data_IF_060458324008
#
_entry.id   IF_060458324008
#
_cell.length_a   1.000
_cell.length_b   1.000
_cell.length_c   1.000
_cell.angle_alpha   90.00
_cell.angle_beta   90.00
_cell.angle_gamma   90.00
#
_symmetry.space_group_name_H-M   'P 1'
#
loop_
_entity.id
_entity.type
_entity.pdbx_description
1 polymer ?
#
# COMPACT_ATOMS: atom_id res chain seq x y z
N UNK A 1 54.93 -43.61 15.24
CA UNK A 1 55.20 -43.41 14.10
C UNK A 1 54.96 -41.69 13.90
N UNK A 2 56.08 -41.29 13.38
CA UNK A 2 55.77 -39.55 13.07
C UNK A 2 55.94 -39.40 11.75
N UNK A 3 55.87 -38.09 10.93
CA UNK A 3 56.13 -37.60 10.05
C UNK A 3 55.07 -36.34 9.93
N UNK A 4 55.36 -34.83 9.80
CA UNK A 4 56.32 -34.22 9.34
C UNK A 4 54.61 -33.29 8.80
N UNK A 5 54.81 -31.91 8.97
CA UNK A 5 55.96 -30.62 8.49
C UNK A 5 55.60 -29.93 7.45
N UNK A 6 55.05 -28.96 7.01
CA UNK A 6 55.94 -27.64 7.16
C UNK A 6 55.99 -26.91 5.35
N UNK A 7 55.59 -25.48 5.50
CA UNK A 7 56.25 -24.64 4.88
C UNK A 7 54.54 -24.13 3.47
N UNK A 8 54.32 -22.73 3.48
CA UNK A 8 55.51 -21.56 3.23
C UNK A 8 54.09 -20.56 2.64
N UNK A 9 54.00 -19.00 3.33
CA UNK A 9 54.72 -18.09 3.04
C UNK A 9 54.62 -17.16 1.93
N UNK A 10 54.51 -15.81 2.12
CA UNK A 10 55.22 -15.41 1.32
C UNK A 10 54.03 -13.73 1.07
N UNK A 11 54.45 -12.60 1.56
CA UNK A 11 53.99 -11.26 1.40
C UNK A 11 54.00 -10.58 -0.07
N UNK A 12 53.26 -9.73 -0.38
CA UNK A 12 53.56 -9.07 -1.52
C UNK A 12 53.22 -7.17 -1.41
N UNK A 13 54.10 -6.47 -1.01
CA UNK A 13 53.81 -5.17 -1.18
C UNK A 13 53.84 -4.62 -2.34
N UNK A 14 53.29 -3.59 -2.85
CA UNK A 14 53.20 -2.77 -4.08
C UNK A 14 52.74 -0.93 -3.82
N UNK A 15 53.50 -0.73 -3.65
CA UNK A 15 54.06 1.15 -3.77
C UNK A 15 54.08 1.58 -4.72
N UNK A 16 53.76 2.57 -5.16
CA UNK A 16 54.08 3.85 -6.11
C UNK A 16 52.89 4.46 -6.86
N UNK A 17 53.09 5.59 -6.20
CA UNK A 17 53.72 6.80 -7.08
C UNK A 17 54.05 7.14 -8.16
N UNK A 18 53.28 8.06 -8.55
CA UNK A 18 53.75 8.99 -9.96
C UNK A 18 52.28 10.17 -10.35
N UNK A 19 52.27 11.22 -9.60
CA UNK A 19 52.89 12.58 -10.56
C UNK A 19 52.13 12.87 -11.34
N UNK A 20 51.62 13.90 -11.88
CA UNK A 20 50.82 14.69 -12.84
C UNK A 20 50.15 16.19 -12.66
N UNK A 21 51.51 16.66 -12.46
CA UNK A 21 50.86 18.43 -12.83
C UNK A 21 50.70 18.68 -14.30
N UNK A 22 49.64 19.08 -15.24
CA UNK A 22 49.80 19.56 -16.13
C UNK A 22 49.52 21.03 -16.13
N UNK A 23 50.37 21.60 -16.53
CA UNK A 23 49.85 23.27 -16.72
C UNK A 23 49.64 23.46 -18.12
N UNK A 24 48.88 24.70 -18.25
CA UNK A 24 48.60 25.75 -19.40
C UNK A 24 47.48 24.98 -19.70
N UNK A 25 46.06 26.22 -20.64
CA UNK A 25 46.81 27.51 -20.90
C UNK A 25 45.88 28.34 -21.24
N UNK A 26 45.58 29.82 -20.98
CA UNK A 26 44.91 30.72 -20.96
C UNK A 26 44.80 30.86 -22.77
N UNK A 27 43.74 30.98 -23.30
CA UNK A 27 43.62 31.36 -24.31
C UNK A 27 42.50 32.68 -24.60
N UNK A 28 42.38 33.71 -24.83
CA UNK A 28 41.87 34.95 -24.81
C UNK A 28 41.52 35.17 -26.37
N UNK A 29 40.17 35.37 -26.97
CA UNK A 29 40.14 35.24 -28.79
C UNK A 29 38.73 35.21 -28.94
N UNK A 30 38.24 36.64 -29.06
CA UNK A 30 36.92 36.74 -30.62
C UNK A 30 35.65 35.46 -30.75
N UNK A 31 34.66 36.11 -30.76
CA UNK A 31 34.21 36.55 -31.40
C UNK A 31 33.33 35.64 -32.64
N UNK A 32 31.68 36.20 -32.63
CA UNK A 32 30.75 36.33 -33.57
C UNK A 32 30.29 35.30 -33.85
N UNK A 33 28.80 34.94 -34.02
CA UNK A 33 27.55 35.08 -34.02
C UNK A 33 27.02 34.19 -33.61
N UNK A 34 25.86 33.85 -32.86
CA UNK A 34 24.77 32.76 -33.13
C UNK A 34 23.99 32.69 -34.70
N UNK A 35 23.96 31.20 -34.72
CA UNK A 35 22.70 31.01 -35.59
C UNK A 35 21.09 30.53 -34.67
N UNK A 36 20.45 31.45 -34.79
CA UNK A 36 18.95 30.52 -35.66
C UNK A 36 18.32 28.77 -35.18
N UNK A 37 17.47 29.01 -34.51
CA UNK A 37 16.29 28.04 -34.73
C UNK A 37 16.80 27.01 -36.01
N UNK A 38 16.65 25.57 -35.38
CA UNK A 38 15.85 24.88 -35.77
C UNK A 38 15.96 23.60 -34.78
N UNK A 39 14.72 23.48 -34.14
CA UNK A 39 14.77 22.07 -33.68
C UNK A 39 13.18 21.62 -34.26
N UNK A 40 13.99 20.55 -35.40
CA UNK A 40 12.93 19.76 -36.04
C UNK A 40 13.65 18.60 -35.23
N UNK A 41 12.64 18.64 -34.52
CA UNK A 41 12.61 17.05 -34.07
C UNK A 41 11.01 16.46 -33.39
N UNK A 42 10.51 15.98 -34.37
CA UNK A 42 8.96 15.05 -34.66
C UNK A 42 9.67 14.19 -34.39
N UNK A 43 9.21 13.31 -33.35
CA UNK A 43 8.72 11.94 -33.29
C UNK A 43 8.11 12.16 -31.80
N UNK A 44 6.35 12.48 -31.53
CA UNK A 44 5.34 12.50 -30.54
C UNK A 44 5.12 10.86 -31.07
N UNK A 45 5.31 10.02 -30.18
CA UNK A 45 4.26 8.69 -30.06
C UNK A 45 3.37 9.04 -29.37
N UNK A 46 2.29 8.72 -30.33
CA UNK A 46 0.84 8.40 -29.89
C UNK A 46 0.68 7.59 -28.60
N UNK A 47 0.69 7.79 -27.59
CA UNK A 47 1.07 6.93 -26.38
C UNK A 47 -0.32 6.91 -25.79
N UNK A 48 -1.82 6.78 -25.76
CA UNK A 48 -2.58 6.41 -25.57
C UNK A 48 -3.49 7.63 -24.49
N UNK A 49 -4.60 8.04 -25.04
CA UNK A 49 -6.11 8.96 -24.27
C UNK A 49 -6.37 7.07 -23.19
N UNK A 50 -5.50 7.73 -21.88
CA UNK A 50 -6.46 6.80 -20.66
C UNK A 50 -7.53 7.78 -20.60
N UNK A 51 -8.64 7.10 -20.63
CA UNK A 51 -10.27 7.51 -20.13
C UNK A 51 -9.64 7.97 -18.63
N UNK A 52 -9.25 9.43 -18.26
CA UNK A 52 -9.47 9.60 -16.68
C UNK A 52 -10.88 9.90 -16.40
N UNK A 53 -10.92 8.57 -15.78
CA UNK A 53 -12.07 8.27 -14.57
C UNK A 53 -12.18 9.50 -14.07
N UNK A 54 -12.87 10.95 -13.54
CA UNK A 54 -12.64 12.09 -12.91
C UNK A 54 -13.18 10.97 -11.74
N UNK A 55 -12.04 10.93 -10.27
CA UNK A 55 -12.45 10.43 -8.79
C UNK A 55 -12.99 11.50 -8.50
N UNK A 56 -13.96 10.83 -7.21
CA UNK A 56 -15.26 11.74 -6.53
C UNK A 56 -14.22 13.29 -6.61
N UNK A 57 -15.11 14.39 -6.70
CA UNK A 57 -14.65 15.63 -6.89
C UNK A 57 -15.18 16.05 -5.70
N UNK A 58 -14.36 16.01 -4.54
CA UNK A 58 -14.64 16.86 -3.40
C UNK A 58 -15.09 18.18 -4.42
N UNK A 59 -15.83 19.03 -3.83
CA UNK A 59 -16.30 20.30 -4.59
C UNK A 59 -15.09 21.22 -3.97
N UNK A 60 -14.38 21.63 -5.24
CA UNK A 60 -12.96 22.56 -5.32
C UNK A 60 -14.04 23.78 -4.32
N UNK A 61 -14.45 23.42 -3.37
CA UNK A 61 -14.11 24.72 -2.29
C UNK A 61 -12.93 25.66 -2.50
N UNK A 62 -13.05 27.14 -2.93
CA UNK A 62 -12.01 27.65 -2.83
C UNK A 62 -11.81 27.80 -1.40
N UNK A 63 -10.58 26.93 -1.54
CA UNK A 63 -10.25 26.58 -0.19
C UNK A 63 -9.10 27.12 0.51
N UNK A 64 -10.23 28.44 1.53
CA UNK A 64 -9.27 29.31 1.95
C UNK A 64 -7.89 29.00 3.23
N UNK A 65 -6.40 28.77 1.93
CA UNK A 65 -5.39 28.49 2.71
C UNK A 65 -5.10 29.37 4.16
N UNK A 66 -5.33 29.40 4.90
CA UNK A 66 -4.75 29.94 6.64
C UNK A 66 -3.29 29.54 6.18
N UNK A 67 -2.69 30.99 6.98
CA UNK A 67 -1.24 30.84 7.58
C UNK A 67 -1.20 30.14 8.77
N UNK A 68 -0.50 29.01 8.99
CA UNK A 68 -0.35 28.59 10.05
C UNK A 68 1.28 28.38 10.42
N UNK A 69 1.42 28.58 11.88
CA UNK A 69 3.01 28.34 12.18
C UNK A 69 3.37 27.22 12.74
N UNK A 70 4.25 26.54 12.72
CA UNK A 70 4.60 25.25 13.07
C UNK A 70 6.12 24.94 13.50
N UNK A 71 6.42 24.30 14.44
CA UNK A 71 7.72 24.08 14.87
C UNK A 71 8.25 22.62 14.53
N UNK A 72 9.01 22.27 13.16
CA UNK A 72 9.71 21.27 12.66
C UNK A 72 11.50 20.81 12.95
N UNK A 73 11.60 20.15 13.30
CA UNK A 73 13.20 19.67 13.74
C UNK A 73 13.81 20.93 14.33
N UNK A 74 13.37 21.70 15.03
CA UNK A 74 13.72 22.78 15.86
C UNK A 74 13.81 23.80 15.02
N UNK A 75 13.35 24.17 14.16
CA UNK A 75 12.85 25.31 13.20
C UNK A 75 11.54 25.71 13.32
N UNK A 76 10.97 26.97 13.03
CA UNK A 76 9.63 27.40 13.03
C UNK A 76 9.93 27.99 11.97
N UNK A 77 8.38 27.59 11.00
CA UNK A 77 8.23 27.97 9.80
C UNK A 77 6.89 28.33 9.19
N UNK A 78 6.08 29.04 8.71
CA UNK A 78 5.14 29.80 8.41
C UNK A 78 4.29 29.04 7.24
N UNK A 79 3.64 28.09 6.98
CA UNK A 79 3.07 27.76 6.05
C UNK A 79 1.56 28.37 5.89
N UNK A 80 1.67 28.51 4.39
CA UNK A 80 -0.45 28.09 4.19
C UNK A 80 -0.84 26.90 3.50
N UNK A 81 -2.02 26.53 4.41
CA UNK A 81 -2.50 25.44 4.65
C UNK A 81 -3.96 25.60 4.86
N UNK A 82 -4.65 24.54 4.59
CA UNK A 82 -6.16 24.04 4.54
C UNK A 82 -5.81 22.79 5.53
N UNK A 83 -5.22 22.04 6.07
CA UNK A 83 -4.68 20.71 6.09
C UNK A 83 -5.48 20.75 8.27
N UNK A 84 -6.21 20.02 8.41
CA UNK A 84 -6.34 20.32 9.58
C UNK A 84 -5.72 19.81 10.62
N UNK A 85 -5.88 20.72 12.01
CA UNK A 85 -4.54 20.91 12.78
C UNK A 85 -4.41 19.18 13.29
N UNK A 86 -4.69 18.25 13.37
CA UNK A 86 -4.53 16.85 13.44
C UNK A 86 -4.04 16.34 12.70
N UNK A 87 -4.15 16.57 11.50
CA UNK A 87 -3.26 16.40 9.95
C UNK A 87 -1.84 16.61 9.91
N UNK A 88 -2.12 18.28 10.50
CA UNK A 88 -0.84 18.78 10.52
C UNK A 88 0.12 18.63 11.70
N UNK A 89 -0.29 18.04 12.90
CA UNK A 89 0.25 17.56 13.86
C UNK A 89 1.12 16.16 13.44
N UNK A 90 0.23 15.51 12.58
CA UNK A 90 1.12 14.05 12.50
C UNK A 90 1.82 13.95 11.33
N UNK A 91 1.72 14.99 10.49
CA UNK A 91 2.96 15.06 9.43
C UNK A 91 4.01 15.80 9.88
N UNK A 92 4.13 16.39 11.09
CA UNK A 92 5.03 17.28 11.85
C UNK A 92 5.97 16.02 12.37
N UNK A 93 5.10 15.29 13.35
CA UNK A 93 5.51 14.34 14.46
C UNK A 93 6.58 13.02 13.22
N UNK A 94 5.79 12.86 12.02
CA UNK A 94 6.10 12.12 10.99
C UNK A 94 7.80 12.65 10.48
N UNK A 95 7.96 13.62 10.36
CA UNK A 95 8.66 14.21 9.77
C UNK A 95 10.11 14.98 10.81
N UNK A 96 9.67 15.03 12.24
CA UNK A 96 10.43 15.11 13.56
C UNK A 96 11.05 13.51 13.76
N UNK A 97 10.30 12.68 14.00
CA UNK A 97 10.57 11.53 13.69
C UNK A 97 11.88 11.06 12.92
N UNK A 98 11.46 10.91 11.65
CA UNK A 98 13.03 10.65 10.31
C UNK A 98 13.99 11.50 10.72
N UNK A 99 13.85 12.73 10.87
CA UNK A 99 14.89 13.42 11.30
C UNK A 99 15.98 12.47 12.72
N UNK A 100 15.20 12.89 12.95
CA UNK A 100 16.06 12.47 14.92
C UNK A 100 16.57 10.64 14.85
N UNK A 101 15.44 10.21 13.63
CA UNK A 101 16.52 8.72 13.27
C UNK A 101 17.71 8.60 12.49
N UNK A 102 18.09 9.87 11.53
CA UNK A 102 18.80 9.46 10.49
C UNK A 102 19.93 10.61 11.56
N UNK A 103 19.27 11.51 12.17
CA UNK A 103 20.55 11.93 13.15
C UNK A 103 21.48 11.50 14.10
N UNK A 104 20.88 9.96 14.62
CA UNK A 104 21.19 9.07 15.63
C UNK A 104 22.36 8.26 14.98
N UNK A 105 21.74 7.81 13.78
CA UNK A 105 22.11 6.67 12.98
C UNK A 105 23.74 7.69 12.47
N UNK A 106 23.86 8.80 11.66
CA UNK A 106 24.79 9.85 11.42
C UNK A 106 25.15 11.18 12.33
N UNK A 107 25.56 11.32 13.22
CA UNK A 107 25.70 12.95 14.13
C UNK A 107 26.52 13.78 13.16
N UNK A 108 27.28 13.18 12.27
CA UNK A 108 28.05 14.20 11.71
C UNK A 108 27.61 15.00 11.08
N UNK A 109 26.35 14.49 10.81
CA UNK A 109 25.63 15.05 8.78
C UNK A 109 25.46 16.24 9.44
N UNK A 110 25.52 17.28 8.47
CA UNK A 110 25.19 18.92 8.50
C UNK A 110 23.54 18.69 8.30
N UNK A 111 23.21 19.27 9.44
CA UNK A 111 21.31 19.72 9.70
C UNK A 111 20.58 20.02 8.23
N UNK A 112 20.91 20.73 7.39
CA UNK A 112 20.69 20.37 6.08
C UNK A 112 20.37 19.18 5.09
N UNK A 113 21.73 18.41 5.55
CA UNK A 113 21.73 17.44 4.58
C UNK A 113 20.71 16.18 5.36
N UNK A 114 20.19 16.13 6.75
CA UNK A 114 19.60 15.75 7.32
C UNK A 114 18.43 15.55 6.88
N UNK A 115 17.71 17.00 6.69
CA UNK A 115 16.51 17.04 6.56
C UNK A 115 16.17 17.00 4.72
N UNK A 116 17.31 16.77 4.09
CA UNK A 116 17.08 16.67 2.53
C UNK A 116 16.72 15.05 2.18
N UNK A 117 17.78 13.95 3.37
CA UNK A 117 17.54 12.86 3.47
C UNK A 117 16.25 12.26 4.00
N UNK A 118 15.57 13.31 5.27
CA UNK A 118 14.42 12.77 5.58
C UNK A 118 13.54 13.23 4.65
N UNK A 119 13.86 14.12 3.97
CA UNK A 119 12.84 14.56 2.65
C UNK A 119 12.12 13.26 1.67
N UNK A 120 14.05 12.77 1.66
CA UNK A 120 13.39 11.86 0.41
C UNK A 120 13.13 10.31 0.93
N UNK A 121 13.31 10.26 1.80
CA UNK A 121 12.87 9.07 2.31
C UNK A 121 11.82 8.90 2.37
N UNK A 122 10.74 9.99 3.17
CA UNK A 122 9.68 10.50 3.36
C UNK A 122 8.58 10.41 1.73
N UNK A 123 9.63 11.02 0.90
CA UNK A 123 9.06 10.85 -0.68
C UNK A 123 8.85 9.36 -0.95
N UNK A 124 9.87 8.63 -1.04
CA UNK A 124 10.24 6.56 -1.51
C UNK A 124 9.14 6.17 -0.41
N UNK A 125 8.64 6.65 0.71
CA UNK A 125 7.68 5.57 1.33
C UNK A 125 6.52 6.01 0.70
N UNK A 126 5.80 7.35 0.46
CA UNK A 126 5.03 7.56 -0.55
C UNK A 126 4.71 7.26 -1.49
N UNK A 127 5.67 7.13 -2.26
CA UNK A 127 6.04 6.60 -3.57
C UNK A 127 5.65 5.03 -3.88
N UNK A 128 6.52 4.23 -2.55
CA UNK A 128 5.78 2.79 -2.71
C UNK A 128 4.51 2.43 -1.79
N UNK A 129 3.86 3.70 -1.42
CA UNK A 129 2.44 3.38 -1.12
C UNK A 129 1.61 3.31 -2.08
N UNK A 130 1.85 4.23 -3.07
CA UNK A 130 1.22 4.53 -4.06
C UNK A 130 0.86 3.23 -5.28
N UNK A 131 2.26 2.65 -5.42
CA UNK A 131 2.67 1.85 -6.24
C UNK A 131 2.02 0.42 -5.71
N UNK A 132 2.15 0.17 -4.47
CA UNK A 132 1.27 -1.32 -3.69
C UNK A 132 0.03 -0.73 -4.05
N UNK A 133 -0.76 0.13 -3.91
CA UNK A 133 -2.49 1.04 -3.86
C UNK A 133 -2.46 0.43 -5.44
N UNK A 134 -1.83 0.57 -6.53
CA UNK A 134 -2.19 0.32 -8.00
C UNK A 134 -1.73 -0.89 -8.34
N UNK A 135 -0.77 -1.27 -7.92
CA UNK A 135 -1.01 -3.13 -7.65
C UNK A 135 -1.92 -3.70 -7.55
N UNK A 136 -2.29 -2.93 -6.21
CA UNK A 136 -3.79 -3.73 -5.49
C UNK A 136 -5.03 -3.46 -6.61
N UNK A 137 -5.33 -2.33 -6.94
CA UNK A 137 -6.12 -1.35 -8.10
C UNK A 137 -5.79 -2.79 -9.11
N UNK A 138 -4.93 -2.92 -9.59
CA UNK A 138 -4.59 -3.45 -10.49
C UNK A 138 -4.93 -4.79 -10.31
N UNK A 139 -4.54 -5.63 -9.36
CA UNK A 139 -4.87 -6.71 -9.06
C UNK A 139 -6.59 -6.83 -9.04
N UNK A 140 -7.09 -5.72 -8.43
CA UNK A 140 -8.46 -5.73 -8.22
C UNK A 140 -9.47 -6.26 -9.50
N UNK A 141 -8.80 -5.17 -10.49
CA UNK A 141 -9.13 -5.41 -11.96
C UNK A 141 -8.59 -6.21 -12.78
N UNK A 142 -7.94 -6.85 -12.81
CA UNK A 142 -6.90 -7.91 -13.43
C UNK A 142 -7.49 -9.52 -12.80
N UNK A 143 -8.13 -9.37 -11.61
CA UNK A 143 -8.93 -11.00 -10.75
C UNK A 143 -9.27 -11.52 -11.88
N UNK A 144 -9.37 -12.76 -12.25
CA UNK A 144 -10.09 -13.27 -13.08
C UNK A 144 -12.09 -13.66 -13.03
N UNK A 145 -12.56 -12.97 -13.75
CA UNK A 145 -13.84 -13.14 -13.54
C UNK A 145 -14.18 -14.31 -13.70
N UNK A 146 -13.64 -15.47 -14.70
CA UNK A 146 -14.37 -17.27 -14.08
C UNK A 146 -14.43 -17.65 -13.11
N UNK A 147 -13.37 -17.66 -11.83
CA UNK A 147 -13.45 -18.22 -10.93
C UNK A 147 -14.32 -17.47 -9.66
N UNK A 148 -14.07 -15.93 -9.85
CA UNK A 148 -14.94 -15.24 -9.00
C UNK A 148 -16.71 -15.78 -9.39
N UNK A 149 -17.09 -15.63 -10.74
CA UNK A 149 -18.32 -15.87 -11.25
C UNK A 149 -18.43 -17.17 -10.82
N UNK A 150 -17.64 -18.00 -11.25
CA UNK A 150 -17.77 -19.87 -10.57
C UNK A 150 -17.93 -19.91 -9.34
N UNK A 151 -17.29 -19.15 -8.15
CA UNK A 151 -17.51 -19.52 -6.92
C UNK A 151 -18.61 -18.56 -6.34
N UNK A 152 -19.39 -17.63 -7.07
CA UNK A 152 -20.31 -17.06 -6.80
C UNK A 152 -21.28 -17.80 -7.24
N UNK A 153 -21.28 -18.48 -8.16
CA UNK A 153 -22.38 -20.21 -8.86
C UNK A 153 -22.45 -20.92 -7.96
N UNK A 154 -21.21 -21.57 -7.43
CA UNK A 154 -20.83 -22.40 -6.62
C UNK A 154 -21.71 -22.74 -4.75
N UNK A 155 -21.29 -21.03 -4.74
CA UNK A 155 -21.79 -20.31 -3.16
C UNK A 155 -23.32 -20.20 -3.47
N UNK A 156 -24.21 -19.71 -4.52
CA UNK A 156 -25.74 -19.50 -4.88
C UNK A 156 -26.31 -21.00 -5.00
N UNK A 157 -25.26 -22.53 -5.55
CA UNK A 157 -25.55 -24.09 -5.26
C UNK A 157 -25.94 -24.11 -4.35
N UNK A 158 -25.08 -23.99 -3.38
CA UNK A 158 -25.28 -24.52 -1.86
C UNK A 158 -26.01 -24.27 -0.94
N UNK A 159 -26.67 -22.51 -0.91
CA UNK A 159 -27.21 -22.17 -0.64
C UNK A 159 -28.82 -22.60 -1.04
N UNK A 160 -29.04 -22.77 -2.56
CA UNK A 160 -30.28 -23.93 -2.98
C UNK A 160 -30.52 -25.00 -2.68
N UNK A 161 -29.62 -25.66 -2.67
CA UNK A 161 -29.40 -27.00 -1.52
C UNK A 161 -29.72 -27.10 -0.37
N UNK A 162 -29.16 -26.41 0.56
CA UNK A 162 -29.53 -25.88 1.64
C UNK A 162 -31.12 -25.48 2.19
N UNK A 163 -31.30 -24.36 0.87
CA UNK A 163 -33.34 -24.14 1.33
C UNK A 163 -34.40 -25.92 0.73
N UNK A 164 -33.57 -26.71 0.04
CA UNK A 164 -34.30 -27.61 -0.70
C UNK A 164 -34.04 -28.56 0.99
N UNK A 165 -32.78 -28.66 1.66
CA UNK A 165 -32.71 -29.76 2.61
C UNK A 165 -33.72 -29.19 4.08
N UNK A 166 -33.92 -27.81 3.71
CA UNK A 166 -34.84 -27.64 4.94
C UNK A 166 -36.41 -27.59 4.97
N UNK A 167 -36.80 -27.63 3.33
CA UNK A 167 -38.18 -27.70 3.21
C UNK A 167 -38.30 -29.25 3.25
N UNK A 168 -37.74 -29.89 3.44
CA UNK A 168 -37.58 -31.53 3.21
C UNK A 168 -37.67 -32.10 5.09
N UNK A 169 -37.26 -31.16 5.42
CA UNK A 169 -36.57 -31.85 7.15
C UNK A 169 -38.26 -31.12 7.55
N UNK A 170 -38.80 -30.07 7.13
CA UNK A 170 -40.28 -29.17 7.73
C UNK A 170 -41.38 -30.26 7.08
N UNK A 171 -41.26 -31.08 5.90
CA UNK A 171 -42.32 -31.62 5.77
C UNK A 171 -41.89 -32.90 6.38
N UNK A 172 -40.66 -33.67 6.54
CA UNK A 172 -40.81 -34.88 7.38
C UNK A 172 -41.47 -34.12 8.62
N UNK A 173 -40.77 -33.38 9.51
CA UNK A 173 -41.48 -33.17 11.09
C UNK A 173 -42.95 -32.58 11.39
N UNK A 174 -43.29 -31.62 10.09
CA UNK A 174 -44.93 -32.01 9.54
C UNK A 174 -45.51 -33.37 9.98
N UNK A 175 -45.16 -34.34 9.06
CA UNK A 175 -45.74 -35.83 9.07
C UNK A 175 -45.46 -36.59 10.29
N UNK A 176 -44.27 -36.62 11.13
CA UNK A 176 -44.49 -37.11 12.26
C UNK A 176 -45.23 -36.43 13.52
N UNK A 177 -45.57 -34.95 13.27
CA UNK A 177 -46.45 -34.40 14.26
C UNK A 177 -48.04 -35.08 13.96
N UNK A 178 -48.37 -35.75 12.62
CA UNK A 178 -49.52 -35.83 12.21
C UNK A 178 -49.78 -37.14 12.83
N UNK A 179 -48.64 -38.30 12.81
CA UNK A 179 -48.86 -39.44 12.99
C UNK A 179 -48.58 -39.02 14.54
N UNK A 180 -47.93 -38.22 15.42
CA UNK A 180 -48.52 -38.19 16.94
C UNK A 180 -49.59 -37.77 17.60
N UNK A 181 -50.30 -36.96 16.55
CA UNK A 181 -51.59 -36.65 16.56
C UNK A 181 -52.43 -37.51 16.61
N UNK A 182 -52.31 -38.78 15.53
CA UNK A 182 -53.27 -39.57 15.17
C UNK A 182 -53.21 -40.50 16.58
N UNK A 183 -52.11 -40.90 16.48
CA UNK A 183 -51.94 -42.07 17.65
C UNK A 183 -52.78 -41.50 19.22
N UNK A 184 -52.54 -40.61 19.76
CA UNK A 184 -53.13 -39.37 20.73
C UNK A 184 -54.94 -40.08 20.28
N UNK A 185 -55.32 -39.51 19.88
CA UNK A 185 -56.96 -39.52 19.27
C UNK A 185 -57.53 -41.00 19.15
N UNK A 186 -56.49 -42.01 18.72
CA UNK A 186 -56.64 -43.15 18.93
C UNK A 186 -56.14 -44.16 20.34
N UNK A 187 -55.86 -43.25 21.15
CA UNK A 187 -55.84 -43.89 23.15
C UNK A 187 -57.37 -43.98 23.13
N UNK A 188 -57.87 -45.10 23.25
CA UNK A 188 -59.34 -45.22 24.21
C UNK A 188 -59.42 -44.10 25.50
N UNK A 189 -60.14 -43.28 25.73
CA UNK A 189 -60.62 -42.75 27.06
C UNK A 189 -60.54 -43.75 28.07
N UNK A 190 -60.20 -44.03 29.22
CA UNK A 190 -60.06 -44.52 29.88
C UNK A 190 -61.63 -44.03 30.62
N UNK A 191 -62.62 -45.34 30.44
CA UNK A 191 -64.13 -45.16 31.04
C UNK A 191 -63.41 -45.15 32.59
N UNK A 192 -63.21 -44.81 33.63
CA UNK A 192 -63.25 -44.58 34.90
C UNK A 192 -64.66 -45.28 34.78
N UNK A 193 -65.62 -46.50 35.28
CA UNK A 193 -66.13 -47.40 35.80
C UNK A 193 -66.50 -47.02 36.93
N UNK A 194 -66.38 -46.02 37.64
CA UNK A 194 -66.96 -45.67 39.42
C UNK A 194 -68.38 -46.74 39.68
N UNK A 195 -68.03 -47.98 39.15
CA UNK A 195 -69.43 -49.01 39.51
C UNK A 195 -69.61 -48.31 41.32
N UNK A 196 -69.65 -48.00 41.66
CA UNK A 196 -70.66 -47.69 43.31
C UNK A 196 -71.16 -48.73 43.43
N UNK A 197 -70.53 -49.55 44.84
CA UNK A 197 -71.42 -49.92 46.06
C UNK A 197 -72.83 -50.89 45.81
#
# INVERSE_FOLDING_TARGET
MPRSDVHRGSAGSGSSSADRPCVGHATRGAGMPGPLVSLDNAVAPAFLQRVFLPGPTHPAAFVSKRSVTLTIAGQTLSIRTDADDARLRRIVRKVDGRVDEIRRGAPSIPTAKVHLLAALTLAEELVQCEDARDEALAAAAHAPEPEAIARREAAAARVADGHRQLDLLASRAVRTLDEDLQQLESEPVPHDGTSDS
#
